data_IF_028533615764
#
_entry.id   IF_028533615764
#
_cell.length_a   1.000
_cell.length_b   1.000
_cell.length_c   1.000
_cell.angle_alpha   90.00
_cell.angle_beta   90.00
_cell.angle_gamma   90.00
#
_symmetry.space_group_name_H-M   'P 1'
#
loop_
_entity.id
_entity.type
_entity.pdbx_description
1 polymer ?
#
# COMPACT_ATOMS: atom_id res chain seq x y z
N UNK A 1 -21.58 -15.99 18.47
CA UNK A 1 -21.27 -16.23 17.32
C UNK A 1 -21.03 -15.09 16.81
N UNK A 2 -19.28 -14.65 16.26
CA UNK A 2 -18.96 -13.91 15.47
C UNK A 2 -18.68 -13.70 13.99
N UNK A 3 -19.97 -12.79 13.76
CA UNK A 3 -19.89 -12.68 12.09
C UNK A 3 -18.55 -12.62 11.42
N UNK A 4 -18.03 -13.32 10.89
CA UNK A 4 -16.61 -13.05 10.01
C UNK A 4 -16.72 -11.83 9.52
N UNK A 5 -15.41 -10.99 9.81
CA UNK A 5 -15.67 -9.67 9.08
C UNK A 5 -15.43 -9.64 7.81
N UNK A 6 -16.03 -9.10 6.80
CA UNK A 6 -15.67 -9.09 5.70
C UNK A 6 -15.13 -7.48 5.43
N UNK A 7 -13.64 -8.17 5.02
CA UNK A 7 -13.15 -6.83 4.80
C UNK A 7 -13.67 -5.94 3.83
N UNK A 8 -14.06 -4.62 3.98
CA UNK A 8 -14.30 -3.68 2.62
C UNK A 8 -12.87 -3.15 2.20
N UNK A 9 -13.06 -3.42 0.69
CA UNK A 9 -12.05 -2.69 -0.03
C UNK A 9 -11.09 -1.25 0.51
N UNK A 10 -12.22 -0.16 0.77
CA UNK A 10 -12.32 1.14 1.37
C UNK A 10 -11.48 0.87 2.57
N UNK A 11 -11.63 -0.21 3.57
CA UNK A 11 -10.49 -0.38 4.44
C UNK A 11 -9.25 -0.57 3.93
N UNK A 12 -8.68 -0.74 3.20
CA UNK A 12 -7.36 -1.41 2.37
C UNK A 12 -6.70 0.36 2.07
N UNK A 13 -5.84 0.23 2.45
CA UNK A 13 -4.59 1.85 2.20
C UNK A 13 -3.48 1.07 1.20
N UNK A 14 -3.35 1.68 0.77
CA UNK A 14 -1.79 1.47 -0.19
C UNK A 14 -0.84 3.08 0.30
N UNK A 15 0.23 2.41 0.97
CA UNK A 15 1.15 3.52 0.82
C UNK A 15 2.61 3.06 -0.28
N UNK A 16 2.88 4.08 -0.46
CA UNK A 16 4.32 4.63 -1.02
C UNK A 16 5.51 5.82 -0.43
N UNK A 17 6.40 4.45 -0.08
CA UNK A 17 7.24 4.94 1.45
C UNK A 17 8.73 5.80 0.40
N UNK A 18 8.72 7.03 0.20
CA UNK A 18 9.45 7.88 -0.40
C UNK A 18 9.98 7.27 -2.24
N UNK A 19 9.01 7.41 -2.98
CA UNK A 19 9.15 7.01 -3.73
C UNK A 19 9.83 7.86 -4.90
N UNK A 20 10.89 6.91 -5.62
CA UNK A 20 11.94 7.82 -6.63
C UNK A 20 11.46 8.59 -7.95
N UNK A 21 10.72 7.31 -8.49
CA UNK A 21 10.16 7.64 -10.16
C UNK A 21 8.12 7.52 -10.03
N UNK A 22 8.20 9.26 -10.55
CA UNK A 22 6.98 9.74 -11.01
C UNK A 22 5.84 8.36 -11.67
N UNK A 23 6.54 7.61 -12.64
CA UNK A 23 5.89 6.28 -13.24
C UNK A 23 5.42 5.21 -12.62
N UNK A 24 6.16 5.22 -11.20
CA UNK A 24 5.90 3.84 -10.47
C UNK A 24 4.39 4.30 -9.84
N UNK A 25 4.69 5.77 -9.46
CA UNK A 25 3.03 6.27 -8.60
C UNK A 25 2.08 5.73 -9.66
N UNK A 26 2.05 6.24 -10.96
CA UNK A 26 1.41 5.92 -12.01
C UNK A 26 0.94 4.16 -11.70
N UNK A 27 1.56 3.99 -12.15
CA UNK A 27 1.67 1.99 -12.24
C UNK A 27 0.42 1.92 -10.85
N UNK A 28 1.33 2.13 -9.56
CA UNK A 28 0.81 1.73 -8.61
C UNK A 28 -0.98 2.13 -8.59
N UNK A 29 -0.93 3.40 -8.88
CA UNK A 29 -2.49 3.96 -9.24
C UNK A 29 -3.34 3.34 -10.02
N UNK A 30 -2.55 2.92 -10.95
CA UNK A 30 -3.40 2.18 -12.35
C UNK A 30 -4.08 0.92 -11.98
N UNK A 31 -2.57 -0.25 -11.07
CA UNK A 31 -3.15 -1.12 -10.67
C UNK A 31 -4.14 -1.06 -9.36
N UNK A 32 -3.86 -0.37 -8.58
CA UNK A 32 -4.97 0.26 -7.37
C UNK A 32 -6.46 0.14 -8.11
N UNK A 33 -6.85 0.87 -9.08
CA UNK A 33 -7.98 1.22 -10.15
C UNK A 33 -8.47 -0.70 -10.21
N UNK A 34 -7.84 -0.89 -10.85
CA UNK A 34 -7.81 -2.11 -11.76
C UNK A 34 -8.41 -3.46 -10.52
N UNK A 35 -7.95 -3.50 -9.26
CA UNK A 35 -8.29 -4.18 -8.30
C UNK A 35 -9.43 -3.44 -7.26
N UNK A 36 -9.78 -2.48 -7.87
CA UNK A 36 -10.80 -1.56 -6.69
C UNK A 36 -11.05 -1.07 -5.49
N UNK A 37 -8.70 -0.40 -5.70
CA UNK A 37 -8.67 -0.16 -4.39
C UNK A 37 -8.20 1.50 -4.77
N UNK A 38 -8.85 2.09 -4.06
CA UNK A 38 -9.06 4.15 -4.07
C UNK A 38 -7.68 4.56 -3.37
N UNK A 39 -7.82 4.03 -1.96
CA UNK A 39 -6.18 4.71 -0.88
C UNK A 39 -5.17 4.61 -0.89
N UNK A 40 -4.98 5.55 -1.50
CA UNK A 40 -3.01 5.72 -1.86
C UNK A 40 -2.77 6.87 -1.35
N UNK A 41 -1.80 6.40 -0.43
CA UNK A 41 -1.05 7.43 0.62
C UNK A 41 0.62 7.28 -0.33
N UNK A 42 1.02 8.56 -0.47
CA UNK A 42 2.54 8.74 -1.09
C UNK A 42 3.51 9.63 0.22
N UNK A 43 4.18 8.53 1.04
CA UNK A 43 4.87 8.72 2.62
C UNK A 43 5.86 9.63 1.92
N UNK A 44 6.47 11.03 1.73
CA UNK A 44 7.64 11.73 1.64
C UNK A 44 7.79 11.78 -0.02
N UNK A 45 7.29 11.89 -0.76
CA UNK A 45 7.97 11.31 -1.96
C UNK A 45 8.84 12.67 -2.67
N UNK A 46 9.70 11.65 -3.23
CA UNK A 46 11.12 12.28 -3.64
C UNK A 46 11.56 12.15 -5.57
N UNK A 47 10.03 12.31 -5.88
CA UNK A 47 9.74 12.63 -7.28
C UNK A 47 8.32 13.63 -7.33
N UNK A 48 8.32 14.39 -8.22
CA UNK A 48 7.01 14.96 -8.63
C UNK A 48 5.96 14.40 -8.87
N UNK A 49 4.76 14.77 -8.44
CA UNK A 49 3.29 13.74 -9.20
C UNK A 49 2.94 14.76 -10.42
N UNK A 50 3.04 14.80 -11.49
CA UNK A 50 3.45 15.05 -12.49
C UNK A 50 2.46 15.04 -13.68
N UNK A 51 2.99 14.90 -15.40
CA UNK A 51 2.40 14.59 -16.51
C UNK A 51 2.72 12.54 -16.31
N UNK A 52 4.18 12.64 -15.92
CA UNK A 52 4.35 11.41 -16.23
C UNK A 52 3.30 10.18 -15.10
N UNK A 53 2.97 10.29 -14.12
CA UNK A 53 2.33 9.91 -13.16
C UNK A 53 0.46 10.00 -13.28
N UNK A 54 0.33 11.26 -14.10
CA UNK A 54 -0.72 11.19 -14.73
C UNK A 54 -1.07 9.85 -15.81
N UNK A 55 -0.11 10.01 -16.81
CA UNK A 55 0.24 9.44 -18.23
C UNK A 55 -0.06 8.29 -17.61
N UNK A 56 0.80 6.98 -16.63
CA UNK A 56 1.32 5.96 -16.57
C UNK A 56 -0.30 5.82 -15.65
N UNK A 57 -0.83 6.28 -14.89
CA UNK A 57 -1.82 6.10 -14.08
C UNK A 57 -3.37 5.58 -15.07
N UNK A 58 -2.96 5.92 -16.50
CA UNK A 58 -4.11 5.42 -17.20
C UNK A 58 -5.83 6.06 -16.74
N UNK A 59 -6.33 4.66 -16.30
CA UNK A 59 -7.80 4.97 -15.77
C UNK A 59 -7.64 5.00 -14.28
N UNK A 60 -6.69 4.75 -13.61
CA UNK A 60 -6.33 5.48 -12.28
C UNK A 60 -5.98 6.68 -12.13
N UNK A 61 -6.22 7.61 -12.66
CA UNK A 61 -5.98 9.00 -12.84
C UNK A 61 -6.70 9.31 -11.26
N UNK A 62 -8.12 9.28 -11.12
CA UNK A 62 -9.09 9.50 -10.17
C UNK A 62 -7.99 8.84 -8.39
N UNK A 63 -7.71 7.49 -8.54
CA UNK A 63 -6.81 7.45 -7.35
C UNK A 63 -5.55 7.89 -7.31
N UNK A 64 -4.70 8.25 -8.27
CA UNK A 64 -4.09 9.47 -7.92
C UNK A 64 -4.22 10.76 -7.41
N UNK A 65 -5.28 11.58 -8.35
CA UNK A 65 -5.88 12.66 -7.94
C UNK A 65 -6.76 12.81 -5.95
N UNK A 66 -7.06 11.55 -5.69
CA UNK A 66 -7.44 11.93 -4.31
C UNK A 66 -6.37 10.86 -3.44
N UNK A 67 -4.87 10.61 -3.81
CA UNK A 67 -3.84 10.36 -3.43
C UNK A 67 -3.82 11.24 -1.96
N UNK A 68 -3.62 10.89 -0.85
CA UNK A 68 -3.12 11.71 0.18
C UNK A 68 -1.37 11.68 0.54
N UNK A 69 -0.75 12.80 0.58
CA UNK A 69 0.40 13.33 0.98
C UNK A 69 1.09 13.38 2.43
N UNK A 70 1.75 12.69 2.57
CA UNK A 70 1.86 13.07 4.27
C UNK A 70 3.92 12.93 4.19
N UNK A 71 4.26 13.31 5.61
CA UNK A 71 5.45 13.55 5.64
C UNK A 71 6.60 12.38 6.11
N UNK A 72 5.95 11.70 7.02
CA UNK A 72 6.23 10.44 7.84
C UNK A 72 5.55 9.10 7.88
N UNK A 73 6.03 8.27 7.64
CA UNK A 73 5.51 6.85 7.80
C UNK A 73 4.83 5.96 9.43
N UNK A 74 5.52 6.97 9.78
CA UNK A 74 4.94 6.21 11.86
C UNK A 74 3.83 7.22 11.96
N UNK A 75 3.25 8.15 11.65
CA UNK A 75 2.15 8.75 11.38
C UNK A 75 0.36 7.77 10.71
N UNK A 76 1.23 7.68 9.88
CA UNK A 76 0.23 6.71 8.90
C UNK A 76 -0.35 5.56 9.63
N UNK A 77 1.13 4.51 9.93
CA UNK A 77 1.15 3.23 10.99
C UNK A 77 0.33 3.73 11.60
N UNK A 78 0.06 4.02 12.76
CA UNK A 78 -0.49 4.38 13.98
C UNK A 78 -2.04 4.97 13.59
N UNK A 79 -2.14 5.07 11.88
CA UNK A 79 -3.85 5.15 11.97
C UNK A 79 -4.89 3.93 11.28
N UNK A 80 -3.61 3.08 11.20
CA UNK A 80 -4.12 1.30 10.85
C UNK A 80 -4.28 0.17 11.83
N UNK A 81 -5.26 -0.61 11.78
CA UNK A 81 -5.31 -1.70 12.77
C UNK A 81 -3.95 -2.57 12.53
N UNK A 82 -4.00 -2.90 10.88
CA UNK A 82 -2.87 -3.84 10.54
C UNK A 82 -2.29 -2.63 9.29
N UNK A 83 -0.75 -2.78 9.46
CA UNK A 83 0.38 -2.53 8.72
C UNK A 83 1.22 -3.41 7.96
N UNK A 84 1.49 -3.86 7.16
CA UNK A 84 2.02 -5.09 6.27
C UNK A 84 3.24 -3.86 5.67
N UNK A 85 4.57 -4.72 5.75
CA UNK A 85 5.54 -4.33 4.57
C UNK A 85 5.96 -5.26 3.76
N UNK A 86 6.10 -4.81 2.44
CA UNK A 86 6.58 -5.24 1.48
C UNK A 86 8.34 -5.94 1.39
N UNK A 87 8.75 -6.75 1.11
CA UNK A 87 10.22 -6.86 1.22
C UNK A 87 10.57 -7.44 -0.33
N UNK A 88 11.93 -7.44 -0.79
CA UNK A 88 12.62 -8.37 -1.86
C UNK A 88 12.93 -9.48 -1.35
N UNK A 89 13.18 -9.38 0.12
CA UNK A 89 13.85 -10.32 0.88
C UNK A 89 13.49 -11.28 1.85
N UNK A 90 13.53 -12.64 1.30
CA UNK A 90 13.18 -13.40 2.33
C UNK A 90 13.99 -13.62 3.93
N UNK A 91 14.11 -13.39 5.08
CA UNK A 91 14.53 -13.34 6.41
C UNK A 91 15.01 -14.60 6.53
N UNK A 92 16.05 -15.52 6.28
CA UNK A 92 16.02 -16.88 6.63
C UNK A 92 16.01 -17.01 7.83
N UNK A 93 15.75 -16.14 9.06
CA UNK A 93 15.84 -16.64 10.38
C UNK A 93 14.17 -15.76 10.89
N UNK A 94 13.07 -16.44 10.92
CA UNK A 94 11.75 -16.25 11.01
C UNK A 94 12.68 -16.03 12.97
N UNK A 95 12.25 -14.93 13.03
CA UNK A 95 12.16 -14.45 14.47
C UNK A 95 10.67 -14.49 15.24
N UNK A 96 10.45 -14.47 16.33
CA UNK A 96 8.81 -14.12 16.79
C UNK A 96 8.65 -12.83 16.55
N UNK A 97 9.51 -11.77 15.89
CA UNK A 97 9.19 -10.20 15.59
C UNK A 97 9.35 -10.00 14.36
N UNK A 98 9.75 -11.32 13.12
CA UNK A 98 9.86 -11.02 11.70
C UNK A 98 8.75 -12.40 10.89
N UNK A 99 7.85 -12.52 10.68
CA UNK A 99 7.45 -13.39 10.15
C UNK A 99 7.09 -12.99 8.77
N UNK A 100 7.29 -13.67 7.65
CA UNK A 100 7.04 -13.09 6.46
C UNK A 100 6.13 -13.73 6.23
N UNK A 101 4.84 -13.82 5.00
CA UNK A 101 3.90 -14.42 4.78
C UNK A 101 3.44 -14.35 3.35
N UNK A 102 3.44 -15.24 2.05
CA UNK A 102 3.37 -15.28 0.93
C UNK A 102 2.14 -13.94 1.08
N UNK A 103 1.91 -13.19 -0.35
CA UNK A 103 0.60 -12.43 -0.53
C UNK A 103 -0.77 -13.15 -1.05
N UNK A 104 -0.82 -14.10 -1.39
CA UNK A 104 -1.52 -15.62 -1.19
C UNK A 104 -2.12 -15.65 0.12
N UNK A 105 -1.69 -15.71 0.77
CA UNK A 105 -1.55 -16.05 2.15
C UNK A 105 -2.65 -14.61 3.09
N UNK A 106 -1.61 -13.80 2.98
CA UNK A 106 -1.91 -11.99 2.97
C UNK A 106 -3.19 -11.99 2.94
N UNK A 107 -3.79 -12.04 1.53
CA UNK A 107 -5.10 -12.01 0.79
C UNK A 107 -5.96 -12.74 1.99
N UNK A 108 -5.60 -13.94 1.92
CA UNK A 108 -6.82 -14.66 2.30
C UNK A 108 -6.99 -14.56 4.33
N UNK A 109 -5.68 -13.90 4.89
CA UNK A 109 -5.93 -12.64 5.84
C UNK A 109 -6.83 -11.93 6.19
N UNK A 110 -6.31 -10.84 5.12
CA UNK A 110 -7.20 -9.69 5.02
C UNK A 110 -8.50 -9.68 4.92
N UNK A 111 -9.13 -10.73 3.69
CA UNK A 111 -10.15 -11.27 3.73
C UNK A 111 -11.29 -11.61 4.22
N UNK A 112 -11.02 -11.73 5.71
CA UNK A 112 -11.74 -12.01 7.17
C UNK A 112 -11.25 -11.19 8.11
N UNK A 113 -10.68 -10.56 7.67
CA UNK A 113 -9.73 -9.16 9.04
C UNK A 113 -11.22 -8.10 9.20
N UNK A 114 -11.52 -7.87 10.54
CA UNK A 114 -12.25 -6.55 10.59
C UNK A 114 -11.43 -5.56 11.06
N UNK A 115 -11.50 -4.59 10.36
CA UNK A 115 -10.09 -3.27 11.01
C UNK A 115 -10.04 -2.89 9.55
N UNK A 116 -8.99 -1.67 9.52
CA UNK A 116 -8.49 -1.16 9.09
C UNK A 116 -7.08 -1.87 8.68
N UNK A 117 -6.41 -1.31 7.29
CA UNK A 117 -5.35 -2.34 7.04
C UNK A 117 -4.48 -1.19 5.83
N UNK A 118 -2.77 -1.66 6.01
CA UNK A 118 -2.05 -0.63 5.49
C UNK A 118 -1.10 -1.71 4.71
N UNK A 119 -1.20 -1.46 3.27
CA UNK A 119 0.32 -2.00 2.39
C UNK A 119 1.08 -1.02 2.19
N UNK A 120 2.16 -1.69 2.77
CA UNK A 120 3.28 -0.63 2.62
C UNK A 120 4.04 -1.07 1.86
N UNK A 121 4.68 -0.24 0.46
CA UNK A 121 5.61 -0.68 -0.13
C UNK A 121 6.90 0.73 -0.07
N UNK A 122 7.67 -0.32 0.11
CA UNK A 122 9.08 0.24 0.62
C UNK A 122 9.68 1.04 -0.46
N UNK A 123 10.74 1.90 -0.53
CA UNK A 123 11.32 2.75 -1.68
C UNK A 123 12.32 2.11 -2.81
N UNK A 124 12.02 1.99 -4.00
CA UNK A 124 12.55 1.36 -5.13
C UNK A 124 13.67 0.80 -5.11
N UNK A 125 14.85 1.28 -4.23
CA UNK A 125 16.13 1.40 -4.39
C UNK A 125 17.17 0.73 -2.97
N UNK A 126 15.94 0.31 -2.28
CA UNK A 126 16.42 -0.30 -0.49
C UNK A 126 15.05 -1.00 -0.21
N UNK A 127 14.16 -0.76 -0.54
CA UNK A 127 12.94 -1.69 0.17
C UNK A 127 13.06 -3.20 -0.15
#
# INVERSE_FOLDING_TARGET
MLEAGIVRLDDVAVAMVEPLYEINIGYVARCMKNFCLSNLILVNPRCPIGDEAIRFSMHGRDVLEAATIVGDLGDVIKAYDLAVGTTGVQTKKLSHVRRWITPESLARRISEYDGSILIVLGREDRG
#
